data_IF_043545229066
#
_entry.id   IF_043545229066
#
_cell.length_a   1.000
_cell.length_b   1.000
_cell.length_c   1.000
_cell.angle_alpha   90.00
_cell.angle_beta   90.00
_cell.angle_gamma   90.00
#
_symmetry.space_group_name_H-M   'P 1'
#
loop_
_entity.id
_entity.type
_entity.pdbx_description
1 polymer ?
#
# COMPACT_ATOMS: atom_id res chain seq x y z
N UNK A 1 7.11 28.15 1.80
CA UNK A 1 6.47 27.74 1.97
C UNK A 1 7.17 25.84 2.67
N UNK A 2 6.87 25.69 3.89
CA UNK A 2 8.10 24.71 4.05
C UNK A 2 7.26 23.29 3.57
N UNK A 3 8.48 22.17 3.68
CA UNK A 3 8.44 21.10 3.50
C UNK A 3 7.40 19.86 4.27
N UNK A 4 7.17 20.84 5.42
CA UNK A 4 6.71 20.08 6.61
C UNK A 4 5.37 19.66 6.31
N UNK A 5 4.23 20.41 5.74
CA UNK A 5 2.77 19.76 4.73
C UNK A 5 2.92 18.63 3.73
N UNK A 6 3.81 18.39 3.24
CA UNK A 6 3.86 17.40 1.94
C UNK A 6 4.19 15.99 2.76
N UNK A 7 2.68 15.27 2.13
CA UNK A 7 3.15 13.67 2.54
C UNK A 7 3.09 13.01 1.45
N UNK A 8 3.67 11.98 1.43
CA UNK A 8 4.22 10.86 0.50
C UNK A 8 3.33 9.40 0.45
N UNK A 9 3.22 8.97 -0.17
CA UNK A 9 2.51 7.67 -0.19
C UNK A 9 3.10 7.04 -1.11
N UNK A 10 3.81 5.60 -1.49
CA UNK A 10 3.97 4.85 -2.36
C UNK A 10 2.60 3.98 -2.76
N UNK A 11 2.61 3.76 -4.14
CA UNK A 11 1.77 2.78 -4.71
C UNK A 11 2.56 1.09 -4.00
N UNK A 12 3.36 0.96 -3.86
CA UNK A 12 3.86 -0.48 -3.40
C UNK A 12 3.02 -1.12 -1.86
N UNK A 13 2.39 0.06 -1.03
CA UNK A 13 1.64 0.15 0.29
C UNK A 13 0.29 -0.53 -0.45
N UNK A 14 -0.12 -0.30 -1.67
CA UNK A 14 -1.47 -1.17 -2.23
C UNK A 14 -1.17 -2.55 -2.94
N UNK A 15 -0.30 -2.86 -3.14
CA UNK A 15 -0.56 -4.16 -3.13
C UNK A 15 -1.22 -5.30 -3.16
N UNK A 16 -1.86 -5.90 -3.49
CA UNK A 16 -2.84 -7.24 -2.92
C UNK A 16 -2.18 -7.86 -2.09
N UNK A 17 -3.22 -8.17 -0.88
CA UNK A 17 -2.13 -9.06 -0.14
C UNK A 17 -1.94 -10.63 -0.71
N UNK A 18 -0.99 -11.50 -0.81
CA UNK A 18 -0.74 -12.38 -0.75
C UNK A 18 -0.30 -13.63 0.37
N UNK A 19 -0.79 -13.11 1.23
CA UNK A 19 -0.18 -14.15 2.15
C UNK A 19 -0.89 -15.67 2.17
N UNK A 20 -1.95 -15.79 1.35
CA UNK A 20 -2.51 -17.28 1.11
C UNK A 20 -1.67 -18.05 0.00
N UNK A 21 -0.32 -17.00 -0.62
CA UNK A 21 0.31 -17.87 -1.87
C UNK A 21 1.56 -18.82 -1.01
N UNK A 22 2.14 -19.70 -1.44
CA UNK A 22 3.79 -19.85 -0.84
C UNK A 22 4.43 -18.95 -1.39
N UNK A 23 5.75 -18.62 -0.87
CA UNK A 23 6.42 -18.14 -1.36
C UNK A 23 7.36 -18.58 -2.50
N UNK A 24 7.37 -19.69 -3.47
CA UNK A 24 7.45 -20.16 -4.92
C UNK A 24 6.74 -19.78 -5.71
N UNK A 25 5.51 -19.18 -5.22
CA UNK A 25 4.62 -18.70 -6.07
C UNK A 25 4.38 -17.18 -6.44
N UNK A 26 4.81 -16.57 -4.98
CA UNK A 26 4.96 -14.91 -5.17
C UNK A 26 5.83 -14.85 -5.64
N UNK A 27 6.83 -15.37 -5.68
CA UNK A 27 8.09 -14.99 -6.61
C UNK A 27 7.85 -14.97 -8.10
N UNK A 28 7.51 -15.64 -8.57
CA UNK A 28 6.31 -15.66 -10.13
C UNK A 28 5.63 -14.64 -10.10
N UNK A 29 5.03 -13.90 -9.44
CA UNK A 29 3.97 -12.98 -9.40
C UNK A 29 4.56 -11.49 -10.17
N UNK A 30 3.74 -11.54 -11.37
CA UNK A 30 4.36 -9.55 -12.20
C UNK A 30 4.24 -8.75 -11.40
N UNK A 31 4.89 -8.00 -10.23
CA UNK A 31 4.33 -6.86 -9.69
C UNK A 31 4.08 -5.52 -10.40
N UNK A 32 4.52 -5.10 -11.73
CA UNK A 32 4.63 -4.45 -12.25
C UNK A 32 3.26 -4.29 -13.44
N UNK A 33 1.93 -5.49 -12.90
CA UNK A 33 0.99 -5.50 -13.39
C UNK A 33 0.15 -4.86 -12.90
N UNK A 34 -1.05 -3.66 -13.40
CA UNK A 34 -1.61 -2.66 -12.66
C UNK A 34 -2.58 -3.67 -11.55
N UNK A 35 -3.09 -4.49 -12.28
CA UNK A 35 -4.27 -5.50 -11.45
C UNK A 35 -4.04 -5.78 -10.39
N UNK A 36 -2.25 -6.20 -9.95
CA UNK A 36 -2.00 -6.44 -8.22
C UNK A 36 -1.96 -5.02 -7.54
N UNK A 37 -2.19 -4.05 -7.86
CA UNK A 37 -2.63 -3.05 -6.87
C UNK A 37 -4.01 -2.82 -7.00
N UNK A 38 -4.46 -2.74 -5.34
CA UNK A 38 -5.51 -2.46 -4.94
C UNK A 38 -6.12 -1.48 -5.37
N UNK A 39 -6.21 -0.76 -6.20
CA UNK A 39 -6.61 0.90 -6.84
C UNK A 39 -7.91 0.49 -6.04
N UNK A 40 -9.26 0.04 -5.52
CA UNK A 40 -10.06 0.69 -4.93
C UNK A 40 -9.81 0.73 -3.08
N UNK A 41 -8.88 0.34 -2.63
CA UNK A 41 -8.23 0.83 -1.46
C UNK A 41 -7.48 2.62 -1.31
N UNK A 42 -6.74 2.30 -2.89
CA UNK A 42 -6.13 3.28 -2.73
C UNK A 42 -7.04 4.63 -3.16
N UNK A 43 -8.19 4.45 -3.89
CA UNK A 43 -9.05 5.65 -4.20
C UNK A 43 -9.90 5.84 -2.93
N UNK A 44 -10.15 4.66 -2.19
CA UNK A 44 -10.78 5.24 -0.67
C UNK A 44 -10.09 5.87 0.50
N UNK A 45 -8.60 5.50 0.40
CA UNK A 45 -7.74 6.42 1.27
C UNK A 45 -7.65 7.97 0.41
N UNK A 46 -7.54 7.95 -0.43
CA UNK A 46 -7.43 9.69 -1.10
C UNK A 46 -8.79 10.09 -1.07
N UNK A 47 -9.97 9.65 -0.69
CA UNK A 47 -11.60 10.08 -0.12
C UNK A 47 -11.04 10.66 1.03
N UNK A 48 -10.84 9.80 1.70
CA UNK A 48 -10.67 10.23 3.40
C UNK A 48 -9.67 11.26 3.42
N UNK A 49 -8.55 11.40 2.86
CA UNK A 49 -7.43 12.46 2.66
C UNK A 49 -8.00 13.60 2.72
N UNK A 50 -8.67 13.59 0.98
CA UNK A 50 -9.42 14.75 0.91
C UNK A 50 -10.39 14.99 1.55
N UNK A 51 -11.26 13.99 2.26
CA UNK A 51 -11.81 15.06 3.87
C UNK A 51 -11.43 15.46 5.32
N UNK A 52 -9.76 15.54 5.01
CA UNK A 52 -9.48 15.50 6.27
C UNK A 52 -9.69 14.85 7.51
N UNK A 53 -9.61 13.40 7.03
CA UNK A 53 -9.35 12.39 7.74
C UNK A 53 -8.38 11.58 7.49
N UNK A 54 -7.81 11.00 8.89
CA UNK A 54 -6.33 9.88 8.64
C UNK A 54 -6.96 8.64 8.08
N UNK A 55 -5.53 7.90 7.49
CA UNK A 55 -5.85 6.98 6.88
C UNK A 55 -4.66 5.66 7.56
N UNK A 56 -5.05 4.86 7.66
CA UNK A 56 -4.05 3.77 8.47
C UNK A 56 -3.61 3.21 6.26
N UNK A 57 -1.83 3.70 6.91
CA UNK A 57 -0.87 3.34 5.34
C UNK A 57 -0.25 2.26 6.30
N UNK A 58 -0.66 0.65 4.75
CA UNK A 58 -0.25 -0.35 5.26
C UNK A 58 1.21 -0.62 4.45
N UNK A 59 1.98 -0.88 5.13
CA UNK A 59 4.01 -1.06 4.27
C UNK A 59 3.84 -2.50 3.46
N UNK A 60 4.71 -2.21 2.61
CA UNK A 60 5.19 -3.95 1.97
C UNK A 60 6.59 -4.24 2.33
N UNK A 61 6.45 -5.69 2.76
CA UNK A 61 7.41 -6.47 2.56
C UNK A 61 7.85 -7.13 1.27
N UNK A 62 9.33 -6.39 1.00
CA UNK A 62 9.77 -6.62 -0.30
C UNK A 62 10.69 -8.32 -0.19
N UNK A 63 11.34 -8.52 1.17
CA UNK A 63 11.56 -10.05 1.15
C UNK A 63 10.39 -10.57 1.40
N UNK A 64 9.57 -10.88 1.78
CA UNK A 64 8.34 -11.64 1.61
C UNK A 64 7.06 -11.48 1.31
N UNK A 65 7.25 -10.45 -0.18
CA UNK A 65 6.44 -10.40 -1.26
C UNK A 65 4.65 -9.91 -0.69
N UNK A 66 4.87 -9.50 0.57
CA UNK A 66 3.23 -9.21 0.67
C UNK A 66 3.07 -8.19 1.85
N UNK A 67 2.40 -8.15 2.12
CA UNK A 67 1.47 -6.48 2.82
C UNK A 67 1.62 -7.19 4.56
N UNK A 68 2.65 -6.15 5.12
CA UNK A 68 2.72 -5.99 6.81
C UNK A 68 1.41 -5.98 7.33
N UNK A 69 1.24 -6.07 8.53
CA UNK A 69 0.17 -6.03 9.04
C UNK A 69 0.00 -4.59 10.13
N UNK A 70 1.33 -4.21 10.12
CA UNK A 70 2.05 -3.00 10.45
C UNK A 70 1.18 -1.61 10.03
N UNK A 71 0.78 -0.74 10.61
CA UNK A 71 0.26 0.79 9.70
C UNK A 71 1.63 1.72 10.10
N UNK A 72 2.01 2.48 9.34
CA UNK A 72 2.68 4.25 9.78
C UNK A 72 2.23 5.21 9.58
N UNK A 73 1.02 5.58 8.85
CA UNK A 73 0.63 6.57 8.33
C UNK A 73 -0.80 6.42 9.39
N UNK A 74 -0.91 7.70 10.20
CA UNK A 74 -2.69 7.77 10.95
C UNK A 74 -2.42 9.24 11.06
N UNK A 75 -2.92 9.64 10.11
CA UNK A 75 -2.87 11.18 10.27
C UNK A 75 -4.42 12.15 10.48
#
# INVERSE_FOLDING_TARGET
>A
MGDDNIGVITEDCYYRDQHDMAMEERVKVNYDHPNLIDHDLLFHHLQLLKAGKSIDLFQYDYTQHIRKRETIFSA
#
